data_IF_233309285687
#
_entry.id   IF_233309285687
#
_cell.length_a   1.000
_cell.length_b   1.000
_cell.length_c   1.000
_cell.angle_alpha   90.00
_cell.angle_beta   90.00
_cell.angle_gamma   90.00
#
_symmetry.space_group_name_H-M   'P 1'
#
loop_
_entity.id
_entity.type
_entity.pdbx_description
1 polymer ?
#
# COMPACT_ATOMS: atom_id res chain seq x y z
N UNK A 1 21.39 6.87 7.14
CA UNK A 1 21.56 6.85 5.49
C UNK A 1 20.04 6.00 5.44
N UNK A 2 18.75 6.82 4.74
CA UNK A 2 18.02 6.02 4.66
C UNK A 2 17.85 4.62 3.69
N UNK A 3 17.11 3.87 4.16
CA UNK A 3 17.70 2.20 3.75
C UNK A 3 16.86 2.96 2.22
N UNK A 4 17.30 2.01 0.98
CA UNK A 4 16.91 2.54 -0.45
C UNK A 4 15.20 1.27 -0.43
N UNK A 5 14.09 2.17 -0.57
CA UNK A 5 12.76 1.11 -0.95
C UNK A 5 12.71 1.11 -1.97
N UNK A 6 12.02 0.13 -2.41
CA UNK A 6 11.41 -0.24 -3.82
C UNK A 6 9.92 -0.04 -3.46
N UNK A 7 9.45 0.12 -4.02
CA UNK A 7 7.96 -0.02 -4.51
C UNK A 7 7.07 -0.55 -5.81
N UNK A 8 6.53 -1.55 -5.16
CA UNK A 8 5.97 -2.59 -6.76
C UNK A 8 4.99 -3.02 -6.20
N UNK A 9 3.90 -2.82 -7.78
CA UNK A 9 2.82 -3.31 -7.07
C UNK A 9 2.69 -5.08 -6.87
N UNK A 10 1.56 -5.45 -6.11
CA UNK A 10 1.53 -7.11 -5.79
C UNK A 10 -0.21 -7.35 -6.72
N UNK A 11 0.54 -8.12 -7.98
CA UNK A 11 -0.47 -8.82 -9.24
C UNK A 11 -1.10 -9.97 -8.73
N UNK A 12 -0.31 -10.75 -8.30
CA UNK A 12 -0.46 -12.40 -7.28
C UNK A 12 -1.18 -12.02 -6.11
N UNK A 13 -2.70 -12.50 -6.12
CA UNK A 13 -3.23 -12.32 -5.20
C UNK A 13 -2.98 -13.79 -3.52
N UNK A 14 -2.33 -14.84 -4.16
CA UNK A 14 -1.61 -15.53 -3.29
C UNK A 14 -0.49 -14.82 -2.51
N UNK A 15 0.15 -13.83 -3.11
CA UNK A 15 1.06 -12.86 -2.69
C UNK A 15 0.91 -11.52 -1.83
N UNK A 16 -0.55 -11.60 -1.43
CA UNK A 16 -0.82 -10.35 -0.75
C UNK A 16 -0.25 -10.17 0.72
N UNK A 17 0.03 -9.15 1.29
CA UNK A 17 0.98 -9.27 2.48
C UNK A 17 0.15 -9.04 3.56
N UNK A 18 -0.61 -9.80 4.11
CA UNK A 18 -1.84 -10.37 4.79
C UNK A 18 -1.54 -9.85 6.47
N UNK A 19 0.05 -10.02 6.81
CA UNK A 19 0.30 -9.38 7.71
C UNK A 19 1.02 -8.53 7.99
N UNK A 20 0.96 -7.32 6.90
CA UNK A 20 1.03 -6.06 6.60
C UNK A 20 -0.54 -5.39 6.99
N UNK A 21 -1.47 -5.93 6.03
CA UNK A 21 -2.39 -5.29 6.08
C UNK A 21 -3.68 -5.15 7.37
N UNK A 22 -2.87 -6.67 7.91
CA UNK A 22 -3.76 -6.72 9.43
C UNK A 22 -3.20 -5.89 10.53
N UNK A 23 -1.92 -4.88 10.20
CA UNK A 23 -1.58 -3.62 11.33
C UNK A 23 -2.81 -2.62 11.35
N UNK A 24 -2.83 -2.51 9.85
CA UNK A 24 -4.25 -1.24 10.15
C UNK A 24 -5.51 -2.12 10.02
N UNK A 25 -5.95 -2.77 9.54
CA UNK A 25 -7.27 -3.63 9.80
C UNK A 25 -7.48 -4.90 10.19
N UNK A 26 -7.79 -5.42 11.02
CA UNK A 26 -7.78 -5.94 12.01
C UNK A 26 -8.69 -7.74 11.31
N UNK A 27 -9.83 -7.22 10.79
CA UNK A 27 -10.75 -8.43 9.60
C UNK A 27 -10.08 -8.57 8.66
N UNK A 28 -9.57 -10.31 8.40
CA UNK A 28 -9.26 -10.63 7.02
C UNK A 28 -10.69 -10.35 6.35
N UNK A 29 -12.00 -10.69 6.48
CA UNK A 29 -13.22 -10.45 6.10
C UNK A 29 -13.21 -8.94 5.23
N UNK A 30 -12.81 -8.18 5.91
CA UNK A 30 -13.21 -6.75 5.74
C UNK A 30 -12.44 -6.81 4.60
N UNK A 31 -11.07 -7.22 5.01
CA UNK A 31 -9.82 -6.61 3.88
C UNK A 31 -9.97 -7.15 2.99
N UNK A 32 -10.58 -8.82 2.50
CA UNK A 32 -10.80 -9.54 1.36
C UNK A 32 -11.79 -8.76 0.49
N UNK A 33 -12.67 -7.74 1.02
CA UNK A 33 -13.59 -7.10 0.35
C UNK A 33 -13.28 -6.23 -0.37
N UNK A 34 -12.83 -4.77 0.38
CA UNK A 34 -11.51 -4.14 -0.82
C UNK A 34 -10.81 -4.37 -1.24
N UNK A 35 -10.15 -5.48 -1.01
CA UNK A 35 -8.73 -5.80 -1.69
C UNK A 35 -9.02 -6.30 -3.02
N UNK A 36 -10.76 -6.61 -3.63
CA UNK A 36 -11.26 -7.14 -4.70
C UNK A 36 -11.30 -6.24 -5.94
N UNK A 37 -11.16 -5.09 -5.05
CA UNK A 37 -11.45 -3.73 -6.26
C UNK A 37 -10.08 -2.51 -6.25
N UNK A 38 -9.00 -3.43 -5.46
CA UNK A 38 -7.82 -2.16 -4.60
C UNK A 38 -6.66 -2.74 -5.70
N UNK A 39 -5.95 -1.69 -6.29
CA UNK A 39 -4.32 -1.48 -6.23
C UNK A 39 -3.54 -1.97 -5.20
N UNK A 40 -2.95 -2.76 -4.79
CA UNK A 40 -1.68 -2.86 -4.17
C UNK A 40 -0.39 -3.24 -4.11
N UNK A 41 0.28 -2.33 -3.51
CA UNK A 41 1.44 -1.56 -3.59
C UNK A 41 2.65 -2.07 -2.50
N UNK A 42 3.65 -3.28 -2.10
CA UNK A 42 4.70 -2.91 -1.36
C UNK A 42 5.82 -1.62 -1.55
N UNK A 43 6.16 -1.82 -0.36
CA UNK A 43 7.65 -1.24 0.28
C UNK A 43 8.61 -2.09 0.39
N UNK A 44 9.80 -2.65 -0.27
CA UNK A 44 10.50 -3.78 0.18
C UNK A 44 11.84 -2.77 0.13
N UNK A 45 12.39 -3.59 1.22
CA UNK A 45 13.85 -2.67 1.70
C UNK A 45 14.45 -3.98 1.11
N UNK A 46 16.24 -3.64 0.79
CA UNK A 46 16.62 -4.38 -0.21
C UNK A 46 16.78 -5.88 -0.25
N UNK A 47 16.55 -7.10 0.86
CA UNK A 47 16.11 -8.08 0.89
C UNK A 47 14.84 -8.61 0.32
N UNK A 48 14.25 -7.81 -0.53
CA UNK A 48 12.80 -7.90 -1.47
C UNK A 48 11.78 -8.07 0.04
N UNK A 49 11.87 -7.99 1.09
CA UNK A 49 11.10 -8.46 1.90
C UNK A 49 10.07 -7.01 2.00
N UNK A 50 8.99 -7.36 1.57
CA UNK A 50 7.69 -6.39 1.57
C UNK A 50 8.38 -5.74 3.65
N UNK A 51 7.70 -4.76 4.03
CA UNK A 51 8.21 -3.80 4.83
C UNK A 51 6.92 -2.83 5.16
N UNK A 52 6.39 -2.62 4.24
CA UNK A 52 4.93 -1.70 4.08
C UNK A 52 4.17 -1.67 2.67
N UNK A 53 2.94 -1.81 3.19
CA UNK A 53 1.95 -1.92 1.80
C UNK A 53 0.97 -0.78 1.67
N UNK A 54 0.38 -0.31 0.63
CA UNK A 54 -0.78 0.56 0.91
C UNK A 54 -1.50 -0.53 -0.19
N UNK A 55 -3.03 -0.13 -0.41
CA UNK A 55 -4.01 -0.38 -0.84
C UNK A 55 -4.81 0.82 -1.34
N UNK A 56 -4.88 0.77 -2.73
CA UNK A 56 -6.00 2.03 -3.40
C UNK A 56 -6.90 1.48 -3.75
N UNK A 57 -8.41 2.36 -3.35
CA UNK A 57 -9.45 1.83 -3.83
C UNK A 57 -10.02 3.13 -4.82
N UNK A 58 -10.32 2.62 -5.78
CA UNK A 58 -11.09 3.11 -6.87
C UNK A 58 -12.48 3.66 -6.24
N UNK A 59 -12.71 4.83 -5.63
CA UNK A 59 -14.15 5.51 -5.09
C UNK A 59 -14.95 5.81 -6.31
N UNK A 60 -14.26 6.26 -7.08
CA UNK A 60 -15.49 6.92 -8.71
C UNK A 60 -14.63 7.13 -9.55
N UNK A 61 -14.79 8.09 -10.40
CA UNK A 61 -14.34 8.06 -11.46
C UNK A 61 -12.90 9.58 -11.54
N UNK A 62 -12.88 10.06 -10.48
CA UNK A 62 -12.40 11.03 -10.14
C UNK A 62 -11.46 10.94 -8.54
N UNK A 63 -11.92 10.24 -7.99
CA UNK A 63 -11.49 10.09 -6.83
C UNK A 63 -10.91 8.61 -6.44
N UNK A 64 -9.64 7.84 -5.67
CA UNK A 64 -9.09 6.93 -5.03
C UNK A 64 -8.68 7.25 -3.63
N UNK A 65 -9.08 6.28 -2.82
CA UNK A 65 -9.19 6.28 -1.69
C UNK A 65 -7.66 5.50 -1.31
N UNK A 66 -7.13 5.93 0.08
CA UNK A 66 -5.91 4.90 1.09
C UNK A 66 -6.75 4.01 1.90
N UNK A 67 -7.30 2.48 1.38
CA UNK A 67 -7.75 2.03 2.18
C UNK A 67 -7.21 1.43 3.08
N UNK A 68 -5.94 0.99 2.75
CA UNK A 68 -5.15 0.44 4.12
C UNK A 68 -3.89 0.87 3.79
N UNK A 69 -3.07 0.79 4.46
CA UNK A 69 -1.95 1.82 4.98
C UNK A 69 -1.19 1.13 6.28
N UNK A 70 -0.04 0.48 6.02
CA UNK A 70 0.82 -0.01 6.92
C UNK A 70 2.05 -0.42 6.92
N UNK A 71 2.94 0.22 8.20
CA UNK A 71 4.76 -0.39 7.98
C UNK A 71 4.79 -1.29 9.13
N UNK A 72 5.39 -2.43 8.99
CA UNK A 72 5.77 -3.08 9.43
C UNK A 72 6.52 -2.42 11.16
N UNK A 73 6.52 -3.22 11.97
CA UNK A 73 6.77 -2.25 13.44
C UNK A 73 8.36 -2.35 13.60
N UNK A 74 8.93 -3.06 13.25
CA UNK A 74 10.44 -2.81 13.43
C UNK A 74 10.93 -2.06 12.02
N UNK A 75 10.27 -1.48 10.95
CA UNK A 75 10.35 -0.32 10.09
C UNK A 75 9.68 0.55 9.99
N UNK A 76 9.38 0.76 11.31
CA UNK A 76 8.75 2.30 11.52
C UNK A 76 9.14 3.12 12.22
N UNK A 77 8.64 4.57 11.77
CA UNK A 77 10.06 5.81 12.29
C UNK A 77 10.92 5.98 11.11
N UNK A 78 10.72 5.88 10.29
CA UNK A 78 12.02 5.61 9.11
C UNK A 78 11.34 5.93 7.79
N UNK A 79 10.56 6.71 7.86
CA UNK A 79 9.44 7.80 6.73
C UNK A 79 9.18 7.08 5.62
N UNK A 80 9.16 5.19 6.04
CA UNK A 80 8.14 4.65 5.08
C UNK A 80 6.81 4.90 4.64
N UNK A 81 5.88 5.09 5.51
CA UNK A 81 4.27 6.07 5.21
C UNK A 81 4.86 7.13 4.31
N UNK A 82 5.47 8.19 4.45
CA UNK A 82 5.18 9.63 3.72
C UNK A 82 5.70 8.74 2.85
N UNK A 83 6.67 7.94 2.06
CA UNK A 83 6.79 7.82 0.88
C UNK A 83 5.80 6.42 0.12
N UNK A 84 5.49 6.27 1.07
CA UNK A 84 3.85 5.17 0.56
C UNK A 84 3.09 6.25 -0.16
N UNK A 85 2.58 7.32 1.09
CA UNK A 85 1.53 8.46 0.90
C UNK A 85 2.26 8.96 -0.90
N UNK A 86 3.44 9.84 -0.53
CA UNK A 86 3.77 10.26 -1.95
C UNK A 86 4.08 9.68 -3.25
N UNK A 87 3.91 8.18 -3.45
CA UNK A 87 3.87 7.13 -4.05
C UNK A 87 2.68 6.94 -4.49
N UNK A 88 1.37 7.49 -3.54
CA UNK A 88 0.12 7.16 -3.72
C UNK A 88 -0.35 8.49 -4.39
N UNK A 89 0.01 9.56 -4.07
CA UNK A 89 -0.62 10.44 -5.07
C UNK A 89 0.35 10.94 -6.24
N UNK A 90 1.09 10.67 -6.42
CA UNK A 90 2.06 10.39 -8.16
C UNK A 90 1.17 8.75 -8.53
N UNK A 91 1.16 8.10 -8.03
CA UNK A 91 0.23 7.12 -8.80
C UNK A 91 -1.43 7.14 -9.17
N UNK A 92 -1.98 7.79 -8.32
CA UNK A 92 -3.21 8.66 -8.57
C UNK A 92 -3.44 9.57 -9.77
N UNK A 93 -2.64 10.42 -9.45
CA UNK A 93 -2.53 11.22 -10.87
C UNK A 93 -2.15 10.12 -12.45
N UNK A 94 -0.82 9.62 -12.07
CA UNK A 94 -0.62 8.65 -13.38
C UNK A 94 -1.93 8.02 -13.65
N UNK A 95 -2.84 7.40 -13.14
CA UNK A 95 -3.89 6.53 -13.17
C UNK A 95 -4.90 7.67 -14.05
N UNK A 96 -4.50 8.99 -13.46
CA UNK A 96 -6.05 10.05 -14.47
C UNK A 96 -6.96 10.31 -12.70
N UNK A 97 -6.72 10.31 -11.83
CA UNK A 97 -7.80 10.90 -10.64
C UNK A 97 -7.06 11.97 -10.04
N UNK A 98 -8.22 12.45 -10.10
CA UNK A 98 -8.30 14.38 -9.22
C UNK A 98 -7.58 14.56 -7.80
N UNK A 99 -8.44 13.44 -7.20
CA UNK A 99 -8.68 13.14 -5.77
C UNK A 99 -7.90 12.12 -5.10
N UNK A 100 -7.07 11.71 -3.90
CA UNK A 100 -6.79 11.05 -3.08
C UNK A 100 -7.61 11.26 -1.62
#
# INVERSE_FOLDING_TARGET
>A
MLKKIEISEVKNPQEMPYALLLLADPSKEVIDKYLKKCLVFTACSKNKIPCGVVALYPHNNKTIEIKNIAVATDHQNQGISSKLIDFSIQQAKKLGYEYI
#
